data_IF_178792709592
#
_entry.id   IF_178792709592
#
_cell.length_a   1.000
_cell.length_b   1.000
_cell.length_c   1.000
_cell.angle_alpha   90.00
_cell.angle_beta   90.00
_cell.angle_gamma   90.00
#
_symmetry.space_group_name_H-M   'P 1'
#
loop_
_entity.id
_entity.type
_entity.pdbx_description
1 polymer ?
#
# COMPACT_ATOMS: atom_id res chain seq x y z
N UNK A 1 3.22 14.31 -9.77
CA UNK A 1 1.83 14.38 -9.67
C UNK A 1 1.57 12.74 -10.13
N UNK A 2 0.84 11.87 -9.81
CA UNK A 2 0.01 11.06 -10.77
C UNK A 2 -1.70 11.39 -10.26
N UNK A 3 -2.43 11.53 -11.38
CA UNK A 3 -4.06 11.42 -11.56
C UNK A 3 -4.14 10.41 -11.48
N UNK A 4 -5.50 9.52 -11.49
CA UNK A 4 -6.57 8.88 -11.36
C UNK A 4 -6.32 7.82 -12.57
N UNK A 5 -6.68 9.00 -13.51
CA UNK A 5 -6.42 7.52 -15.23
C UNK A 5 -5.08 7.53 -15.32
N UNK A 6 -4.38 8.30 -15.01
CA UNK A 6 -2.99 7.33 -15.35
C UNK A 6 -2.09 6.52 -14.56
N UNK A 7 -2.99 6.39 -12.78
CA UNK A 7 -2.66 5.25 -12.02
C UNK A 7 -3.77 4.17 -12.56
N UNK A 8 -4.92 4.12 -12.87
CA UNK A 8 -5.46 3.10 -13.56
C UNK A 8 -4.81 2.67 -14.86
N UNK A 9 -3.67 3.09 -16.02
CA UNK A 9 -3.49 3.06 -16.84
C UNK A 9 -2.31 2.36 -16.72
N UNK A 10 -1.50 2.49 -15.54
CA UNK A 10 -0.22 2.09 -15.24
C UNK A 10 -0.65 0.55 -14.02
N UNK A 11 -1.87 0.88 -13.41
CA UNK A 11 -2.36 -0.66 -13.04
C UNK A 11 -2.47 -1.30 -13.96
N UNK A 12 -3.22 -0.97 -14.78
CA UNK A 12 -4.01 -2.37 -16.07
C UNK A 12 -2.22 -2.94 -16.86
N UNK A 13 -1.29 -1.87 -16.98
CA UNK A 13 -0.09 -2.74 -17.31
C UNK A 13 0.68 -3.80 -16.34
N UNK A 14 0.36 -3.17 -15.24
CA UNK A 14 1.22 -4.16 -14.32
C UNK A 14 0.36 -5.57 -14.15
N UNK A 15 -0.70 -5.23 -14.05
CA UNK A 15 -1.98 -6.44 -14.35
C UNK A 15 -1.33 -7.08 -15.36
N UNK A 16 -1.10 -6.58 -16.53
CA UNK A 16 -1.06 -7.36 -18.17
C UNK A 16 0.21 -8.17 -17.82
N UNK A 17 1.56 -7.35 -17.05
CA UNK A 17 2.79 -7.95 -17.18
C UNK A 17 2.67 -9.41 -16.32
N UNK A 18 1.86 -9.75 -14.89
CA UNK A 18 1.82 -9.99 -14.18
C UNK A 18 1.07 -11.90 -15.05
N UNK A 19 0.17 -11.38 -15.40
CA UNK A 19 -0.57 -12.61 -16.82
C UNK A 19 0.05 -12.82 -17.75
N UNK A 20 0.89 -12.07 -18.39
CA UNK A 20 1.88 -12.27 -19.48
C UNK A 20 2.59 -13.80 -18.27
N UNK A 21 3.18 -13.51 -17.36
CA UNK A 21 3.95 -14.34 -16.33
C UNK A 21 3.58 -15.02 -16.36
N UNK A 22 2.34 -15.72 -16.41
CA UNK A 22 1.67 -16.95 -16.12
C UNK A 22 1.07 -16.39 -14.77
N UNK A 23 0.87 -15.34 -13.85
CA UNK A 23 0.30 -15.33 -12.78
C UNK A 23 -1.17 -15.90 -12.88
N UNK A 24 -1.65 -16.73 -12.14
CA UNK A 24 -3.38 -17.31 -11.78
C UNK A 24 -3.92 -16.20 -11.06
N UNK A 25 -5.11 -16.07 -11.20
CA UNK A 25 -6.33 -15.32 -10.76
C UNK A 25 -6.60 -15.75 -8.76
N UNK A 26 -6.34 -14.75 -8.00
CA UNK A 26 -6.33 -15.25 -6.78
C UNK A 26 -4.50 -15.66 -6.37
N UNK A 27 -3.82 -15.57 -6.89
CA UNK A 27 -2.02 -15.97 -6.54
C UNK A 27 -1.82 -14.70 -5.69
N UNK A 28 -0.96 -14.79 -4.87
CA UNK A 28 -0.22 -13.80 -4.14
C UNK A 28 0.95 -13.23 -4.77
N UNK A 29 1.11 -11.97 -4.66
CA UNK A 29 2.22 -10.74 -5.67
C UNK A 29 2.41 -10.05 -4.26
N UNK A 30 3.92 -10.23 -3.70
CA UNK A 30 4.97 -9.73 -2.91
C UNK A 30 5.27 -7.99 -3.30
N UNK A 31 4.49 -7.90 -2.44
CA UNK A 31 4.79 -5.86 -2.56
C UNK A 31 5.92 -5.51 -1.57
N UNK A 32 7.42 -5.71 -1.94
CA UNK A 32 8.64 -5.42 -0.83
C UNK A 32 8.67 -3.88 -0.94
N UNK A 33 8.17 -3.06 -0.96
CA UNK A 33 8.43 -1.79 -0.77
C UNK A 33 8.09 -0.47 0.13
N UNK A 34 9.28 0.59 0.32
CA UNK A 34 8.50 1.59 1.23
C UNK A 34 7.68 2.47 0.56
N UNK A 35 6.38 3.46 1.12
CA UNK A 35 5.78 3.97 0.99
C UNK A 35 6.11 4.64 -0.31
N UNK A 36 6.05 4.83 -1.01
CA UNK A 36 6.04 5.58 -2.95
C UNK A 36 4.89 4.92 -3.82
N UNK A 37 5.43 5.94 -4.86
CA UNK A 37 4.25 6.09 -5.86
C UNK A 37 4.32 4.21 -6.67
N UNK A 38 5.49 3.95 -6.94
CA UNK A 38 6.13 2.82 -7.01
C UNK A 38 5.02 1.48 -6.84
N UNK A 39 5.14 1.95 -4.79
CA UNK A 39 4.24 0.37 -4.02
C UNK A 39 2.67 0.57 -4.51
N UNK A 40 2.14 2.27 -4.50
CA UNK A 40 0.67 2.38 -4.94
C UNK A 40 0.59 1.46 -6.27
N UNK A 41 0.94 1.67 -7.68
CA UNK A 41 1.32 1.45 -8.96
C UNK A 41 1.04 -0.11 -8.87
N UNK A 42 2.09 -0.72 -7.77
CA UNK A 42 1.93 -2.04 -7.64
C UNK A 42 0.45 -2.81 -7.05
N UNK A 43 0.76 -1.99 -6.26
CA UNK A 43 -0.86 -2.24 -5.09
C UNK A 43 -1.88 -2.77 -5.92
N UNK A 44 -2.74 -1.12 -6.69
CA UNK A 44 -3.49 -1.39 -7.36
C UNK A 44 -3.15 -2.35 -8.69
N UNK A 45 -2.33 -2.29 -9.00
CA UNK A 45 -1.92 -3.53 -10.37
C UNK A 45 -2.27 -4.85 -10.12
N UNK A 46 -1.85 -5.18 -9.34
CA UNK A 46 -2.54 -6.54 -8.41
C UNK A 46 -3.52 -7.18 -7.86
N UNK A 47 -3.92 -5.56 -7.63
CA UNK A 47 -6.06 -5.85 -6.87
C UNK A 47 -6.58 -6.05 -8.09
N UNK A 48 -6.44 -5.26 -9.57
CA UNK A 48 -7.23 -5.09 -10.84
C UNK A 48 -7.00 -6.54 -11.69
N UNK A 49 -6.00 -6.98 -11.31
CA UNK A 49 -5.65 -8.27 -12.02
C UNK A 49 -6.11 -9.68 -11.43
N UNK A 50 -6.72 -9.33 -10.34
CA UNK A 50 -7.06 -10.29 -9.88
C UNK A 50 -6.32 -11.04 -8.63
N UNK A 51 -5.19 -10.15 -8.21
CA UNK A 51 -4.37 -11.53 -7.14
C UNK A 51 -4.86 -10.53 -6.14
N UNK A 52 -3.88 -11.43 -5.03
CA UNK A 52 -3.69 -11.12 -3.97
C UNK A 52 -2.39 -9.93 -3.66
N UNK A 53 -2.77 -9.12 -3.00
CA UNK A 53 -1.44 -8.30 -2.69
C UNK A 53 -1.06 -8.90 -1.78
N UNK A 54 0.39 -9.23 -1.48
CA UNK A 54 1.08 -9.63 0.19
C UNK A 54 1.72 -8.01 0.40
N UNK A 55 1.19 -7.17 1.56
CA UNK A 55 2.02 -6.39 1.91
C UNK A 55 3.04 -6.58 2.75
N UNK A 56 4.54 -6.11 2.66
CA UNK A 56 5.50 -7.10 3.70
C UNK A 56 6.14 -5.54 4.27
N UNK A 57 6.08 -6.16 5.62
CA UNK A 57 6.35 -5.23 6.54
C UNK A 57 8.00 -4.99 6.89
N UNK A 58 8.67 -4.16 6.20
CA UNK A 58 10.30 -3.89 5.74
C UNK A 58 11.07 -3.96 7.40
N UNK A 59 10.13 -3.58 8.16
CA UNK A 59 10.72 -3.56 9.72
C UNK A 59 10.17 -4.82 10.29
N UNK A 60 10.00 -5.96 9.44
CA UNK A 60 9.88 -6.93 10.53
C UNK A 60 10.89 -7.84 10.58
N UNK A 61 12.46 -7.45 9.84
CA UNK A 61 13.45 -8.12 9.85
C UNK A 61 13.37 -9.22 8.86
N UNK A 62 14.77 -9.71 8.35
CA UNK A 62 14.80 -10.80 7.24
C UNK A 62 13.96 -12.01 7.68
N UNK A 63 14.02 -12.49 8.84
CA UNK A 63 13.21 -14.03 9.12
C UNK A 63 11.53 -13.77 8.88
N UNK A 64 10.87 -13.10 9.47
CA UNK A 64 9.72 -12.81 9.60
C UNK A 64 9.03 -12.63 7.94
N UNK A 65 10.19 -11.52 7.01
CA UNK A 65 10.01 -11.19 5.70
C UNK A 65 9.60 -12.52 5.01
N UNK A 66 10.68 -13.96 4.99
CA UNK A 66 11.23 -15.15 4.31
C UNK A 66 9.84 -15.77 4.43
N UNK A 67 9.40 -15.77 6.23
CA UNK A 67 8.44 -16.44 6.73
C UNK A 67 7.26 -15.83 5.34
N UNK A 68 6.62 -14.57 5.71
CA UNK A 68 5.58 -14.37 4.96
C UNK A 68 6.01 -14.43 3.32
N UNK A 69 6.69 -14.31 2.92
CA UNK A 69 6.69 -14.92 1.26
C UNK A 69 6.60 -16.30 1.12
N UNK A 70 7.47 -17.20 1.87
CA UNK A 70 6.55 -18.57 1.70
C UNK A 70 5.20 -19.03 2.41
N UNK A 71 5.18 -18.18 3.43
CA UNK A 71 3.63 -18.89 3.62
C UNK A 71 2.41 -18.33 2.87
N UNK A 72 3.07 -16.89 2.14
CA UNK A 72 2.04 -16.53 1.48
C UNK A 72 1.42 -17.36 0.16
N UNK A 73 2.58 -17.81 -0.69
CA UNK A 73 2.81 -18.47 -1.91
C UNK A 73 2.88 -17.69 -2.85
N UNK A 74 3.94 -16.49 -2.68
CA UNK A 74 4.05 -15.41 -3.56
C UNK A 74 5.07 -16.11 -4.47
N UNK A 75 4.81 -15.90 -6.18
CA UNK A 75 6.02 -16.53 -6.69
C UNK A 75 5.99 -15.40 -7.40
N UNK A 76 5.35 -14.10 -7.60
CA UNK A 76 6.01 -12.87 -7.84
C UNK A 76 6.18 -11.63 -6.90
N UNK A 77 7.32 -10.81 -7.08
CA UNK A 77 7.00 -9.88 -6.06
C UNK A 77 7.55 -8.66 -7.14
N UNK A 78 7.00 -7.16 -6.60
CA UNK A 78 7.39 -5.98 -6.57
C UNK A 78 8.42 -5.54 -5.77
N UNK A 79 9.99 -5.21 -5.59
CA UNK A 79 10.76 -5.22 -5.12
C UNK A 79 11.30 -3.54 -5.31
N UNK A 80 11.11 -2.87 -4.51
CA UNK A 80 11.68 -1.34 -4.42
C UNK A 80 13.42 -1.09 -4.03
N UNK A 81 14.52 -0.54 -4.20
CA UNK A 81 15.55 -0.16 -4.75
C UNK A 81 16.32 -0.37 -3.43
N UNK A 82 15.58 0.24 -2.57
CA UNK A 82 16.39 0.19 -1.00
C UNK A 82 15.80 -0.66 -0.13
N UNK A 83 14.95 -1.78 -0.39
CA UNK A 83 14.40 -2.67 -0.14
C UNK A 83 14.97 -4.26 -0.85
N UNK A 84 15.82 -3.83 -1.47
CA UNK A 84 16.47 -5.41 -2.68
C UNK A 84 17.27 -6.13 -1.63
N UNK A 85 17.84 -6.10 -0.90
CA UNK A 85 19.15 -6.59 -0.12
C UNK A 85 18.29 -7.27 0.81
N UNK A 86 17.69 -6.62 1.70
CA UNK A 86 16.71 -7.44 2.24
C UNK A 86 16.25 -8.25 1.53
N UNK A 87 15.26 -7.80 0.71
CA UNK A 87 14.62 -9.07 -0.32
C UNK A 87 15.24 -10.28 -0.47
N UNK A 88 16.53 -9.99 -1.24
CA UNK A 88 17.24 -10.57 -1.84
C UNK A 88 17.79 -11.70 -0.18
N UNK A 89 18.14 -11.90 0.62
CA UNK A 89 18.37 -12.43 1.76
C UNK A 89 17.00 -12.81 2.49
N UNK A 90 15.85 -12.67 2.34
CA UNK A 90 14.57 -13.03 2.68
C UNK A 90 14.50 -14.13 1.96
N UNK A 91 14.18 -13.78 0.70
CA UNK A 91 14.09 -14.65 -0.69
C UNK A 91 14.97 -15.81 -0.97
N UNK A 92 16.11 -15.99 -0.28
CA UNK A 92 16.74 -17.11 -0.35
C UNK A 92 15.97 -18.25 -0.45
N UNK A 93 16.48 -19.33 -1.58
CA UNK A 93 16.03 -20.15 -1.67
C UNK A 93 14.56 -20.75 -1.73
N UNK A 94 13.48 -19.22 -2.46
CA UNK A 94 12.00 -19.83 -2.23
C UNK A 94 11.70 -19.42 -3.81
N UNK A 95 10.67 -19.82 -4.48
CA UNK A 95 10.80 -19.33 -5.62
C UNK A 95 9.94 -18.35 -5.96
N UNK A 96 10.35 -17.22 -5.47
CA UNK A 96 10.02 -15.86 -5.73
C UNK A 96 10.74 -15.13 -6.89
N UNK A 97 9.76 -14.90 -7.71
CA UNK A 97 10.46 -13.69 -8.81
C UNK A 97 10.29 -12.48 -8.86
N UNK A 98 11.34 -11.71 -9.00
CA UNK A 98 11.43 -10.17 -8.56
C UNK A 98 10.50 -10.18 -10.04
N UNK A 99 10.00 -8.89 -10.42
CA UNK A 99 9.04 -7.75 -11.42
C UNK A 99 9.22 -6.63 -11.31
N UNK A 100 9.71 -5.73 -12.57
CA UNK A 100 10.09 -4.35 -12.70
C UNK A 100 8.74 -3.91 -13.01
N UNK A 101 8.45 -2.98 -12.71
CA UNK A 101 6.57 -2.60 -13.16
C UNK A 101 7.18 -1.22 -14.51
N UNK A 102 8.10 -0.96 -14.25
CA UNK A 102 8.10 -0.65 -15.40
C UNK A 102 8.74 -1.03 -17.40
N UNK A 103 9.24 -2.48 -17.00
CA UNK A 103 9.31 -3.44 -17.88
C UNK A 103 7.57 -4.00 -18.42
N UNK A 104 6.07 -3.26 -17.76
CA UNK A 104 5.24 -3.72 -18.06
C UNK A 104 4.61 -3.59 -19.58
N UNK A 105 4.29 -4.49 -20.47
CA UNK A 105 3.98 -4.23 -21.68
C UNK A 105 2.75 -3.32 -21.91
N UNK A 106 2.37 -2.78 -22.72
CA UNK A 106 0.82 -2.24 -23.13
C UNK A 106 0.05 -2.67 -22.19
N UNK A 107 -1.13 -2.09 -21.87
CA UNK A 107 -2.34 -2.66 -21.36
C UNK A 107 -3.17 -4.09 -21.87
N UNK A 108 -3.13 -4.78 -21.30
CA UNK A 108 -4.10 -5.87 -21.92
C UNK A 108 -5.54 -5.43 -22.22
N UNK A 109 -6.17 -6.27 -23.74
CA UNK A 109 -7.70 -5.55 -23.90
C UNK A 109 -8.54 -5.76 -22.73
N UNK A 110 -8.28 -6.79 -21.95
CA UNK A 110 -9.43 -7.38 -20.90
C UNK A 110 -8.72 -7.95 -19.59
N UNK A 111 -9.39 -7.47 -18.55
CA UNK A 111 -8.57 -7.78 -17.44
C UNK A 111 -9.71 -8.95 -16.66
N UNK A 112 -9.41 -9.85 -15.48
CA UNK A 112 -10.20 -10.77 -15.17
C UNK A 112 -11.46 -10.37 -14.57
N UNK A 113 -12.27 -11.24 -14.49
CA UNK A 113 -13.88 -10.49 -13.81
C UNK A 113 -13.45 -10.89 -12.34
N UNK A 114 -13.16 -10.16 -11.48
CA UNK A 114 -13.72 -10.05 -10.00
C UNK A 114 -14.89 -9.72 -9.41
N UNK A 115 -14.88 -10.90 -8.04
CA UNK A 115 -15.83 -10.92 -7.60
C UNK A 115 -15.62 -10.13 -6.16
N UNK A 116 -16.85 -9.76 -5.45
CA UNK A 116 -16.60 -8.95 -4.07
C UNK A 116 -15.80 -9.65 -2.86
N UNK A 117 -15.49 -11.06 -3.43
CA UNK A 117 -15.69 -12.31 -2.75
C UNK A 117 -14.04 -12.36 -2.66
N UNK A 118 -13.59 -12.09 -3.89
CA UNK A 118 -12.05 -12.45 -4.25
C UNK A 118 -11.63 -11.94 -3.02
N UNK A 119 -10.09 -12.86 -2.76
CA UNK A 119 -9.14 -12.27 -2.01
C UNK A 119 -8.50 -11.05 -2.60
N UNK A 120 -8.20 -10.21 -2.07
CA UNK A 120 -7.82 -9.19 -2.61
C UNK A 120 -6.47 -8.64 -2.08
N UNK A 121 -5.94 -9.15 -0.36
CA UNK A 121 -5.06 -8.03 0.32
C UNK A 121 -4.72 -9.32 1.56
N UNK A 122 -3.45 -9.63 1.40
CA UNK A 122 -2.74 -10.73 2.59
C UNK A 122 -1.57 -9.59 3.35
N UNK A 123 -2.59 -9.23 4.64
CA UNK A 123 -1.31 -8.56 5.46
C UNK A 123 -0.71 -9.29 6.95
N UNK A 124 0.48 -9.04 7.40
CA UNK A 124 0.85 -10.09 8.59
C UNK A 124 0.51 -9.37 9.63
N UNK A 125 0.05 -9.74 10.34
CA UNK A 125 0.28 -9.01 12.17
C UNK A 125 1.47 -10.22 13.09
N UNK A 126 1.78 -9.12 14.03
CA UNK A 126 2.83 -9.86 15.26
C UNK A 126 1.98 -10.49 15.90
N UNK A 127 2.01 -12.29 15.72
CA UNK A 127 1.25 -12.91 16.53
C UNK A 127 1.77 -12.73 17.52
N UNK A 128 0.65 -13.19 18.87
CA UNK A 128 1.11 -13.17 20.47
C UNK A 128 1.81 -14.67 20.86
N UNK A 129 2.22 -15.37 19.21
CA UNK A 129 2.46 -16.94 19.64
C UNK A 129 3.28 -17.12 18.77
N UNK A 130 4.43 -15.64 18.40
CA UNK A 130 6.17 -15.85 18.41
C UNK A 130 6.12 -15.95 16.55
N UNK A 131 4.85 -16.14 15.78
CA UNK A 131 5.07 -16.50 14.58
C UNK A 131 3.89 -15.17 13.62
N UNK A 132 4.21 -14.36 12.94
CA UNK A 132 3.35 -13.44 11.88
C UNK A 132 2.10 -14.36 11.57
N UNK A 133 0.60 -13.80 11.83
CA UNK A 133 -0.55 -14.38 11.17
C UNK A 133 -0.67 -13.64 10.03
N UNK A 134 -1.27 -14.36 8.99
CA UNK A 134 -1.79 -13.85 7.91
C UNK A 134 -3.24 -13.28 8.04
N UNK A 135 -3.68 -11.80 7.45
CA UNK A 135 -4.75 -11.59 7.48
C UNK A 135 -5.27 -11.53 6.26
N UNK A 136 -6.59 -11.76 5.85
CA UNK A 136 -6.68 -11.92 4.17
C UNK A 136 -7.69 -10.73 4.30
N UNK A 137 -7.89 -9.70 3.05
CA UNK A 137 -9.01 -9.13 3.04
C UNK A 137 -9.65 -9.61 1.46
N UNK A 138 -11.00 -9.32 1.40
CA UNK A 138 -11.36 -9.35 -0.04
C UNK A 138 -11.56 -8.14 -0.57
N UNK A 139 -11.86 -7.88 -2.05
CA UNK A 139 -12.02 -6.74 -2.40
C UNK A 139 -13.12 -5.62 -1.77
N UNK A 140 -14.58 -6.37 -1.49
CA UNK A 140 -15.88 -5.68 -0.07
C UNK A 140 -15.08 -5.34 0.87
N UNK A 141 -14.38 -6.18 1.47
CA UNK A 141 -13.55 -5.80 2.89
C UNK A 141 -13.20 -4.45 2.77
N UNK A 142 -12.36 -4.29 1.76
CA UNK A 142 -11.10 -3.00 1.04
C UNK A 142 -11.64 -1.70 0.91
N UNK A 143 -12.95 -2.40 0.42
CA UNK A 143 -13.72 -0.74 -0.44
C UNK A 143 -14.59 -0.49 0.61
N UNK A 144 -15.19 -1.69 1.91
CA UNK A 144 -16.21 -1.06 2.60
C UNK A 144 -15.49 -0.17 3.80
N UNK A 145 -14.11 -0.73 3.93
CA UNK A 145 -12.97 -0.17 5.22
C UNK A 145 -12.69 1.88 4.37
N UNK A 146 -12.21 1.61 3.51
CA UNK A 146 -12.42 2.83 2.45
C UNK A 146 -13.73 3.90 2.67
N UNK A 147 -14.73 3.36 2.56
CA UNK A 147 -15.85 3.64 2.43
C UNK A 147 -16.54 4.20 3.89
N UNK A 148 -16.09 3.24 5.14
CA UNK A 148 -16.57 3.70 6.21
C UNK A 148 -15.81 4.67 6.73
N UNK A 149 -14.55 4.73 6.24
CA UNK A 149 -13.26 5.92 6.57
C UNK A 149 -14.20 7.27 5.93
N UNK A 150 -15.07 6.74 4.48
CA UNK A 150 -14.91 8.43 4.19
C UNK A 150 -16.18 8.99 4.29
N UNK A 151 -17.32 7.87 5.09
CA UNK A 151 -18.42 8.28 5.66
C UNK A 151 -18.16 9.22 7.03
N UNK A 152 -17.50 8.77 8.01
CA UNK A 152 -17.02 8.74 9.48
C UNK A 152 -16.11 10.03 9.86
N UNK A 153 -15.51 10.65 8.49
CA UNK A 153 -14.78 11.61 7.95
C UNK A 153 -15.47 12.82 7.20
N UNK A 154 -16.47 12.48 6.68
CA UNK A 154 -17.60 12.78 5.94
C UNK A 154 -16.31 13.59 4.66
N UNK A 155 -15.72 12.83 4.33
CA UNK A 155 -14.58 12.85 3.04
C UNK A 155 -15.22 13.07 1.61
N UNK A 156 -14.71 13.36 0.65
CA UNK A 156 -15.13 13.91 -0.81
C UNK A 156 -14.36 14.06 -1.80
N UNK A 157 -14.07 14.47 -2.89
CA UNK A 157 -13.12 14.76 -4.13
C UNK A 157 -11.91 16.05 -3.67
N UNK A 158 -13.15 16.79 -2.77
CA UNK A 158 -12.05 17.56 -2.77
C UNK A 158 -10.91 17.38 -1.52
N UNK A 159 -11.28 16.74 -0.95
CA UNK A 159 -10.65 16.47 0.41
C UNK A 159 -8.80 15.44 0.11
N UNK A 160 -7.89 15.90 0.56
CA UNK A 160 -6.63 15.64 0.57
C UNK A 160 -6.01 14.82 1.72
N UNK A 161 -6.08 13.52 1.68
CA UNK A 161 -4.85 12.95 2.84
C UNK A 161 -3.71 13.15 2.80
N UNK A 162 -3.08 13.34 4.21
CA UNK A 162 -1.42 13.04 3.99
C UNK A 162 -1.25 11.80 4.62
N UNK A 163 -0.69 11.03 4.02
CA UNK A 163 0.07 9.29 4.93
C UNK A 163 0.99 9.53 5.38
N UNK A 164 1.35 9.39 6.13
CA UNK A 164 2.86 9.34 6.60
C UNK A 164 2.59 8.17 7.69
N UNK A 165 1.92 7.02 7.67
CA UNK A 165 1.90 5.70 7.99
C UNK A 165 2.17 4.67 7.13
N UNK A 166 3.24 3.81 7.16
CA UNK A 166 3.31 2.60 6.17
C UNK A 166 2.16 2.33 5.98
N UNK A 167 2.41 1.74 4.52
CA UNK A 167 1.13 0.75 3.72
C UNK A 167 0.86 -0.15 3.63
N UNK A 168 2.24 -0.59 4.18
CA UNK A 168 2.00 -2.40 4.79
C UNK A 168 1.64 -2.16 6.26
N UNK A 169 1.11 -1.80 6.58
CA UNK A 169 0.01 -1.40 8.10
C UNK A 169 -1.34 -1.25 7.46
N UNK A 170 -2.37 -2.21 7.86
CA UNK A 170 -4.18 -1.71 7.55
C UNK A 170 -4.70 -0.12 7.55
N UNK A 171 -3.88 0.83 8.47
CA UNK A 171 -4.46 2.06 8.47
C UNK A 171 -3.63 3.17 7.82
N UNK A 172 -2.60 2.65 7.49
CA UNK A 172 -2.02 3.06 6.12
C UNK A 172 -2.82 3.65 4.79
N UNK A 173 -3.20 1.54 4.68
CA UNK A 173 -3.74 1.36 3.27
C UNK A 173 -4.88 1.59 3.27
N UNK A 174 -5.67 0.44 4.33
CA UNK A 174 -7.06 1.03 4.65
C UNK A 174 -7.64 2.42 4.91
N UNK A 175 -7.58 3.13 6.02
CA UNK A 175 -7.86 4.13 6.43
C UNK A 175 -7.38 5.35 4.92
N UNK A 176 -6.19 5.65 5.29
CA UNK A 176 -5.63 6.74 3.57
C UNK A 176 -5.74 6.10 2.52
N UNK A 177 -5.00 4.99 2.17
CA UNK A 177 -5.29 4.53 0.86
C UNK A 177 -6.63 4.72 0.26
N UNK A 178 -7.65 3.66 0.73
CA UNK A 178 -8.45 3.75 0.23
C UNK A 178 -9.65 4.18 0.35
N UNK A 179 -9.27 5.11 1.74
CA UNK A 179 -10.18 6.28 1.96
C UNK A 179 -10.20 7.01 0.83
N UNK A 180 -9.01 7.81 0.50
CA UNK A 180 -9.05 8.60 -0.87
C UNK A 180 -9.52 7.97 -1.80
N UNK A 181 -9.27 6.43 -2.06
CA UNK A 181 -10.10 5.76 -3.51
C UNK A 181 -11.73 6.22 -3.26
N UNK A 182 -11.78 6.15 -2.27
CA UNK A 182 -13.60 6.02 -2.37
C UNK A 182 -14.53 7.13 -2.24
N UNK A 183 -13.52 7.93 -1.39
CA UNK A 183 -13.61 9.14 -1.70
C UNK A 183 -13.85 10.25 -2.86
N UNK A 184 -13.28 9.46 -3.36
CA UNK A 184 -12.92 10.43 -5.44
C UNK A 184 -11.65 11.58 -5.13
N UNK A 185 -11.21 11.39 -3.52
CA UNK A 185 -9.97 12.31 -3.06
C UNK A 185 -8.68 12.52 -3.42
N UNK A 186 -7.98 12.71 -2.94
CA UNK A 186 -6.39 12.69 -3.61
C UNK A 186 -5.43 12.62 -2.62
N UNK A 187 -4.60 11.67 -2.05
CA UNK A 187 -3.31 11.53 -1.59
C UNK A 187 -2.06 12.04 -1.43
N UNK A 188 -1.42 13.20 -0.47
CA UNK A 188 -0.07 13.00 -0.29
C UNK A 188 0.53 11.82 0.40
N UNK A 189 1.26 11.15 0.00
CA UNK A 189 1.98 9.77 0.14
C UNK A 189 3.49 9.87 0.74
N UNK A 190 3.65 10.26 2.18
CA UNK A 190 5.16 10.39 2.40
C UNK A 190 5.84 9.51 2.50
N UNK A 191 7.22 8.93 1.76
CA UNK A 191 7.81 7.88 2.20
C UNK A 191 8.07 7.54 3.85
N UNK A 192 8.04 8.65 4.82
CA UNK A 192 8.38 7.92 6.12
C UNK A 192 7.63 9.02 6.80
N UNK A 193 7.37 8.85 8.40
CA UNK A 193 7.10 9.58 9.07
C UNK A 193 7.95 10.69 9.93
N UNK A 194 8.06 11.98 9.95
CA UNK A 194 8.77 13.04 10.60
C UNK A 194 8.51 13.60 11.08
N UNK A 195 8.77 13.82 12.78
CA UNK A 195 7.85 14.71 13.30
C UNK A 195 8.23 16.31 13.02
N UNK A 196 9.44 16.67 12.74
CA UNK A 196 9.84 17.86 12.42
C UNK A 196 9.47 18.41 10.77
N UNK A 197 9.01 17.28 10.35
CA UNK A 197 8.20 17.83 8.92
C UNK A 197 7.20 17.35 8.52
N UNK A 198 6.61 17.32 9.32
CA UNK A 198 4.99 16.55 9.36
C UNK A 198 4.23 17.99 8.86
N UNK A 199 4.48 19.17 9.60
CA UNK A 199 2.93 20.23 9.32
C UNK A 199 3.69 20.74 7.90
N UNK A 200 5.01 21.29 7.56
CA UNK A 200 5.32 21.23 6.55
C UNK A 200 5.02 20.83 5.05
N UNK A 201 4.72 19.25 5.32
CA UNK A 201 4.42 18.25 4.23
C UNK A 201 2.78 18.65 4.29
N UNK A 202 1.84 18.73 5.05
CA UNK A 202 0.61 19.23 5.45
C UNK A 202 0.00 20.18 4.67
N UNK A 203 1.03 21.05 4.86
CA UNK A 203 0.97 22.86 4.47
C UNK A 203 1.50 22.32 2.46
N UNK A 204 2.57 22.46 2.34
CA UNK A 204 2.80 21.80 0.75
C UNK A 204 2.32 20.69 0.14
N UNK A 205 1.46 19.73 0.92
CA UNK A 205 0.25 19.56 -0.21
C UNK A 205 -0.74 19.51 -0.09
N UNK A 206 -1.00 20.81 0.48
CA UNK A 206 -2.65 21.31 1.41
C UNK A 206 -3.38 20.37 1.78
N UNK A 207 -3.01 19.54 2.70
CA UNK A 207 -3.41 18.13 2.86
C UNK A 207 -4.75 18.56 4.31
N UNK A 208 -5.82 18.27 3.66
CA UNK A 208 -6.83 18.52 4.95
C UNK A 208 -8.07 17.68 5.92
N UNK A 209 -6.65 16.29 5.65
CA UNK A 209 -6.97 16.01 6.66
C UNK A 209 -5.80 14.37 6.84
N UNK A 210 -5.35 13.91 7.66
CA UNK A 210 -4.36 12.62 7.97
C UNK A 210 -5.23 11.60 9.21
N UNK A 211 -4.53 10.67 8.70
CA UNK A 211 -4.45 9.10 10.20
C UNK A 211 -3.23 8.95 10.41
N UNK A 212 -2.74 9.20 11.78
CA UNK A 212 -2.04 8.70 12.25
C UNK A 212 -2.35 7.83 13.80
N UNK A 213 -1.29 7.58 14.52
CA UNK A 213 -1.31 6.62 16.16
C UNK A 213 -1.03 6.97 16.71
N UNK A 214 -1.77 6.68 18.09
CA UNK A 214 -0.82 7.57 19.58
C UNK A 214 0.42 8.12 19.59
N UNK A 215 1.10 6.93 19.23
CA UNK A 215 3.12 7.50 19.18
C UNK A 215 3.26 8.69 18.43
N UNK A 216 2.73 8.38 16.90
CA UNK A 216 2.71 9.72 15.85
C UNK A 216 2.22 10.97 16.38
N UNK A 217 0.76 11.13 17.63
CA UNK A 217 0.93 12.55 18.27
C UNK A 217 2.09 12.70 19.31
N UNK A 218 1.59 11.69 20.17
CA UNK A 218 3.05 11.93 21.35
C UNK A 218 4.12 12.65 20.79
N UNK A 219 4.55 12.46 19.29
CA UNK A 219 5.89 12.85 18.62
C UNK A 219 5.52 14.11 18.39
N UNK A 220 4.35 14.72 17.50
CA UNK A 220 4.35 15.52 17.35
C UNK A 220 3.88 16.59 18.45
N UNK A 221 3.52 16.14 19.30
CA UNK A 221 3.36 16.93 20.99
C UNK A 221 4.64 17.63 21.64
N UNK A 222 5.08 16.63 21.40
CA UNK A 222 6.75 16.50 21.88
C UNK A 222 7.75 17.39 20.97
N UNK A 223 7.16 17.69 19.46
CA UNK A 223 8.39 17.89 18.57
C UNK A 223 8.50 19.38 19.08
N UNK A 224 9.47 20.13 18.86
CA UNK A 224 10.05 21.49 19.13
C UNK A 224 9.56 21.97 17.73
N UNK A 225 8.08 21.91 16.85
CA UNK A 225 7.93 22.30 15.54
C UNK A 225 6.55 24.02 16.15
N UNK A 226 7.18 24.49 15.08
CA UNK A 226 5.90 25.58 15.33
C UNK A 226 4.57 25.13 14.96
N UNK A 227 3.32 24.98 15.90
CA UNK A 227 1.85 24.48 15.49
C UNK A 227 1.30 25.92 14.41
N UNK A 228 1.47 26.94 14.46
CA UNK A 228 1.34 28.20 13.63
C UNK A 228 1.31 27.68 12.40
N UNK A 229 1.77 27.03 11.91
CA UNK A 229 2.16 26.93 10.85
C UNK A 229 0.79 25.65 10.27
N UNK A 230 0.24 25.26 11.46
CA UNK A 230 -0.94 24.17 10.75
C UNK A 230 -2.38 24.91 10.96
N UNK A 231 -2.25 26.18 10.98
CA UNK A 231 -3.51 27.02 11.23
C UNK A 231 -4.19 27.30 9.84
N UNK A 232 -3.42 27.00 9.09
CA UNK A 232 -4.51 27.92 7.58
C UNK A 232 -4.88 26.17 6.56
N UNK A 233 -4.97 25.34 7.02
CA UNK A 233 -5.68 24.17 6.72
C UNK A 233 -7.55 24.05 7.10
#
# INVERSE_FOLDING_TARGET
RLDWPDLRDTARRIAGLLIAQGAQKGESVAIVMPNSRAAIEALYGTLIGGFRATMINLAAGRDAIAYALDHSGARFAFVGDSARDLFNAAAKGLPVNRRDPAKAPPSPDALPALAPSDHALLMYTSGTTGRPKGVVHTHASLLAGGWTTSVAHALGPDDRGLCVLPIYHINGLCVSVMGSLVSGGSLALCSRFSASRFWGWADDAQATWFSVVPTIISHLLHAETDPSRATKA
#
